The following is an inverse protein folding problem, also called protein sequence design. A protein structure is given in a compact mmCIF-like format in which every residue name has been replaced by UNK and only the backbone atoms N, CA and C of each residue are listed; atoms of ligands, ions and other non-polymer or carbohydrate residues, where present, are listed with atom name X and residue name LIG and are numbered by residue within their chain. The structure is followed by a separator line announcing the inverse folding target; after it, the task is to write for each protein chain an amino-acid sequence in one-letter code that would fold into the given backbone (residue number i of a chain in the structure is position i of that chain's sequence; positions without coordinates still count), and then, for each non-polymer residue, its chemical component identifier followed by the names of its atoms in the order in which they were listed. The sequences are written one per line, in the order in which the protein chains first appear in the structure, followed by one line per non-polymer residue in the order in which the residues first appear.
data_IF_360860842814
#
_entry.id   IF_360860842814
#
_cell.length_a   1.000
_cell.length_b   1.000
_cell.length_c   1.000
_cell.angle_alpha   90.00
_cell.angle_beta   90.00
_cell.angle_gamma   90.00
#
_symmetry.space_group_name_H-M   'P 1'
#
loop_
_entity.id
_entity.type
_entity.pdbx_description
1 polymer ?
#
# COMPACT_ATOMS: atom_id res chain seq x y z
N UNK A 1 -52.11 -11.84 -32.61
CA UNK A 1 -52.29 -10.96 -30.79
C UNK A 1 -50.77 -10.54 -30.70
N UNK A 2 -51.00 -9.42 -30.18
CA UNK A 2 -49.43 -8.65 -29.54
C UNK A 2 -49.89 -8.22 -28.88
N UNK A 3 -48.92 -9.23 -27.42
CA UNK A 3 -49.20 -9.29 -26.13
C UNK A 3 -48.22 -8.09 -25.23
N UNK A 4 -49.17 -6.87 -24.72
CA UNK A 4 -48.49 -6.01 -24.11
C UNK A 4 -48.32 -6.28 -22.70
N UNK A 5 -46.88 -6.06 -22.57
CA UNK A 5 -46.08 -7.12 -21.18
C UNK A 5 -46.88 -5.28 -20.30
N UNK A 6 -47.37 -5.30 -19.60
CA UNK A 6 -48.16 -4.71 -18.20
C UNK A 6 -46.36 -4.93 -17.18
N UNK A 7 -45.78 -4.08 -17.04
CA UNK A 7 -45.31 -3.65 -15.71
C UNK A 7 -45.79 -3.45 -14.99
N UNK A 8 -45.93 -4.42 -13.82
CA UNK A 8 -46.17 -3.73 -12.70
C UNK A 8 -45.58 -2.63 -11.86
N UNK A 9 -46.06 -1.17 -11.51
CA UNK A 9 -45.14 -0.31 -10.88
C UNK A 9 -43.96 -0.85 -9.41
N UNK A 10 -44.52 -1.62 -9.31
CA UNK A 10 -44.13 -2.65 -8.12
C UNK A 10 -42.96 -3.30 -8.84
N UNK A 11 -43.20 -3.94 -10.16
CA UNK A 11 -41.67 -4.69 -10.43
C UNK A 11 -40.90 -3.47 -11.12
N UNK A 12 -40.93 -2.41 -11.70
CA UNK A 12 -40.10 -1.13 -11.50
C UNK A 12 -39.64 -0.95 -10.90
N UNK A 13 -40.07 -0.58 -9.60
CA UNK A 13 -39.94 -0.36 -8.54
C UNK A 13 -38.44 -1.02 -7.66
N UNK A 14 -38.73 -2.33 -8.05
CA UNK A 14 -37.81 -3.30 -7.69
C UNK A 14 -36.26 -3.38 -8.06
N UNK A 15 -36.55 -3.17 -9.41
CA UNK A 15 -35.72 -3.02 -10.60
C UNK A 15 -34.89 -2.10 -10.48
N UNK A 16 -35.30 -0.82 -10.21
CA UNK A 16 -34.44 0.32 -10.22
C UNK A 16 -33.45 0.02 -8.27
N UNK A 17 -34.41 -0.31 -7.53
CA UNK A 17 -33.25 -0.53 -6.26
C UNK A 17 -32.22 -1.85 -6.57
N UNK A 18 -32.40 -2.91 -7.66
CA UNK A 18 -31.45 -3.55 -7.99
C UNK A 18 -29.96 -3.09 -8.84
N UNK A 19 -29.89 -1.57 -8.79
CA UNK A 19 -28.63 -0.53 -8.99
C UNK A 19 -28.30 -0.12 -7.98
N UNK A 20 -28.23 -0.71 -7.13
CA UNK A 20 -26.65 -0.36 -5.93
C UNK A 20 -25.73 -0.40 -6.49
N UNK A 21 -25.10 0.86 -7.18
CA UNK A 21 -23.82 1.49 -7.14
C UNK A 21 -22.82 0.51 -6.46
N UNK A 22 -22.10 -0.44 -8.02
CA UNK A 22 -20.53 -0.82 -7.70
C UNK A 22 -20.37 -0.34 -6.49
N UNK A 23 -20.21 -0.73 -5.16
CA UNK A 23 -19.15 -0.42 -4.16
C UNK A 23 -17.48 -0.53 -4.44
N UNK A 24 -17.19 0.31 -5.03
CA UNK A 24 -15.30 -0.06 -5.25
C UNK A 24 -15.15 -0.38 -3.77
N UNK A 25 -14.76 -1.62 -3.20
CA UNK A 25 -14.42 -2.21 -2.16
C UNK A 25 -12.42 -2.34 -2.67
N UNK A 26 -12.09 -1.02 -2.30
CA UNK A 26 -10.52 -0.80 -2.67
C UNK A 26 -10.44 -1.28 -1.18
N UNK A 27 -9.39 -2.32 -1.48
CA UNK A 27 -8.83 -2.77 0.05
C UNK A 27 -7.92 -1.79 1.07
N UNK A 28 -8.50 -1.68 2.08
CA UNK A 28 -7.82 -0.99 3.49
C UNK A 28 -7.11 0.02 3.34
N UNK A 29 -5.91 0.24 2.63
CA UNK A 29 -4.85 1.21 2.63
C UNK A 29 -5.55 2.90 2.73
N UNK A 30 -6.22 3.31 1.57
CA UNK A 30 -6.63 4.43 1.40
C UNK A 30 -6.46 5.27 2.56
N UNK A 31 -7.80 4.69 3.46
CA UNK A 31 -7.85 5.10 4.45
C UNK A 31 -6.72 5.76 5.41
N UNK A 32 -6.07 5.18 6.07
CA UNK A 32 -4.66 5.55 6.16
C UNK A 32 -3.79 6.02 6.02
N UNK A 33 -3.38 5.86 4.49
CA UNK A 33 -2.13 6.73 4.03
C UNK A 33 -2.42 8.15 3.23
N UNK A 34 -1.95 9.13 3.13
CA UNK A 34 -2.19 10.29 2.39
C UNK A 34 -1.76 9.63 1.04
N UNK A 35 -2.48 9.06 0.16
CA UNK A 35 -1.84 8.60 -1.28
C UNK A 35 -1.91 10.21 -2.25
N UNK A 36 -2.24 11.19 -1.99
CA UNK A 36 -2.06 12.74 -2.55
C UNK A 36 -0.50 13.15 -2.22
N UNK A 37 0.48 12.95 -1.17
CA UNK A 37 1.39 13.25 -0.91
C UNK A 37 2.84 11.94 -0.65
N UNK A 38 3.38 12.05 -1.52
CA UNK A 38 5.02 10.87 -0.84
C UNK A 38 5.89 11.42 -0.40
N UNK A 39 6.62 10.60 -0.04
CA UNK A 39 7.60 11.28 0.95
C UNK A 39 8.79 10.53 1.02
N UNK A 40 10.05 11.47 1.35
CA UNK A 40 11.73 10.30 0.93
C UNK A 40 12.18 10.41 2.47
N UNK A 41 11.93 9.13 2.33
CA UNK A 41 12.99 8.90 4.23
C UNK A 41 13.81 7.98 3.62
N UNK A 42 15.62 8.22 4.09
CA UNK A 42 16.41 7.65 4.39
C UNK A 42 17.01 7.08 5.59
N UNK A 43 17.01 5.60 5.73
CA UNK A 43 17.02 5.26 7.01
C UNK A 43 18.22 3.53 6.95
N UNK A 44 18.11 3.00 7.91
CA UNK A 44 19.20 1.70 8.05
C UNK A 44 18.02 0.63 8.23
N UNK A 45 17.88 -0.62 7.91
CA UNK A 45 16.72 -1.77 7.86
C UNK A 45 17.23 -2.10 9.38
N UNK A 46 15.96 -2.30 9.71
CA UNK A 46 16.29 -2.95 11.17
C UNK A 46 15.98 -4.32 11.58
N UNK A 47 14.78 -4.82 10.52
CA UNK A 47 13.78 -6.07 9.77
C UNK A 47 13.10 -5.99 8.86
N UNK A 48 12.96 -6.81 7.96
CA UNK A 48 12.28 -7.38 6.73
C UNK A 48 11.34 -8.55 6.79
N UNK A 49 10.27 -8.14 7.06
CA UNK A 49 9.29 -9.37 7.43
C UNK A 49 8.41 -9.59 5.73
N UNK A 50 8.65 -11.06 5.66
CA UNK A 50 8.10 -11.41 4.41
C UNK A 50 7.17 -12.59 4.34
N UNK A 51 6.00 -11.68 4.62
CA UNK A 51 4.73 -12.28 5.28
C UNK A 51 3.41 -12.11 4.65
N UNK A 52 2.55 -13.03 4.22
CA UNK A 52 1.54 -12.63 3.58
C UNK A 52 -0.09 -12.31 5.14
N UNK A 53 -0.87 -11.58 4.19
CA UNK A 53 -0.86 -10.82 2.85
C UNK A 53 0.22 -9.35 2.64
N UNK A 54 0.88 -8.74 3.63
CA UNK A 54 1.15 -8.08 3.23
C UNK A 54 2.90 -8.17 3.71
N UNK A 55 3.92 -7.90 2.74
CA UNK A 55 5.45 -7.51 3.64
C UNK A 55 5.94 -5.98 4.59
N UNK A 56 6.54 -5.81 4.99
CA UNK A 56 6.81 -5.01 6.04
C UNK A 56 8.63 -4.99 6.09
N UNK A 57 8.68 -3.59 6.13
CA UNK A 57 10.26 -3.17 5.83
C UNK A 57 10.25 -2.54 7.52
N UNK A 58 11.06 -2.75 8.49
CA UNK A 58 11.43 -1.77 9.74
C UNK A 58 12.43 -1.08 9.50
N UNK A 59 12.89 -0.09 9.76
CA UNK A 59 13.87 0.77 9.46
C UNK A 59 14.34 1.86 10.93
N UNK A 60 15.45 2.15 11.37
CA UNK A 60 15.88 3.75 11.79
C UNK A 60 16.11 4.45 10.87
N UNK A 61 15.72 5.48 11.37
CA UNK A 61 16.03 6.60 10.60
C UNK A 61 16.32 8.04 11.53
N UNK A 62 17.52 8.57 11.54
CA UNK A 62 18.24 9.76 12.11
C UNK A 62 17.58 11.07 11.96
N UNK A 63 17.09 11.73 12.94
CA UNK A 63 16.13 12.90 12.76
C UNK A 63 17.20 14.31 12.64
N UNK A 64 16.84 15.20 12.18
CA UNK A 64 17.60 16.61 12.46
C UNK A 64 18.33 16.89 13.93
N UNK A 65 18.05 16.12 14.64
CA UNK A 65 18.50 16.23 15.87
C UNK A 65 19.92 15.14 16.34
N UNK A 66 19.79 13.85 15.87
CA UNK A 66 20.35 12.89 15.87
C UNK A 66 19.66 12.08 16.43
N UNK A 67 18.46 12.43 17.08
CA UNK A 67 17.75 11.12 17.31
C UNK A 67 17.43 10.37 16.23
N UNK A 68 16.64 8.79 17.02
CA UNK A 68 16.59 7.89 16.09
C UNK A 68 15.25 7.32 16.35
N UNK A 69 14.40 8.07 15.12
CA UNK A 69 13.19 7.56 15.01
C UNK A 69 12.54 6.06 13.81
N UNK A 70 12.03 5.60 14.67
CA UNK A 70 11.81 4.17 13.99
C UNK A 70 10.58 3.87 13.24
N UNK A 71 10.80 3.84 12.02
CA UNK A 71 10.15 3.18 10.89
C UNK A 71 9.53 2.21 10.68
N UNK A 72 7.86 2.10 10.35
CA UNK A 72 8.10 1.62 9.09
C UNK A 72 7.55 1.33 7.85
N UNK A 73 7.55 0.30 6.92
CA UNK A 73 6.99 0.46 5.64
C UNK A 73 5.87 -0.17 5.17
N UNK A 74 4.70 -0.43 4.62
CA UNK A 74 4.58 -1.66 4.33
C UNK A 74 4.37 -1.97 2.53
N UNK A 75 4.25 -3.18 2.36
CA UNK A 75 4.74 -3.18 1.04
C UNK A 75 2.83 -4.13 0.34
N UNK A 76 3.25 -4.39 -1.04
CA UNK A 76 1.96 -4.85 -1.58
C UNK A 76 2.43 -6.48 -1.19
N UNK A 77 1.52 -7.39 -1.84
CA UNK A 77 1.25 -8.77 -1.73
C UNK A 77 2.61 -9.50 -1.98
N UNK A 78 3.20 -10.47 -1.42
CA UNK A 78 3.95 -11.35 -1.55
C UNK A 78 4.26 -11.63 -3.41
N UNK A 79 3.23 -12.27 -3.67
CA UNK A 79 3.21 -12.37 -5.32
C UNK A 79 3.45 -11.36 -5.95
N UNK A 80 2.98 -10.22 -5.72
CA UNK A 80 3.51 -8.83 -6.88
C UNK A 80 4.67 -8.50 -6.00
N UNK A 81 5.45 -8.72 -5.14
CA UNK A 81 6.64 -8.38 -4.70
C UNK A 81 7.30 -9.14 -5.70
N UNK A 82 7.18 -10.57 -5.59
CA UNK A 82 8.27 -11.54 -6.47
C UNK A 82 8.24 -11.06 -7.67
N UNK A 83 7.16 -10.88 -8.52
CA UNK A 83 7.33 -10.26 -9.76
C UNK A 83 8.27 -8.74 -10.09
N UNK A 84 8.10 -8.00 -8.72
CA UNK A 84 8.66 -6.95 -9.22
C UNK A 84 10.59 -7.36 -8.61
N UNK A 85 10.78 -8.11 -8.60
CA UNK A 85 12.16 -8.48 -8.03
C UNK A 85 12.86 -8.65 -6.84
N UNK A 86 11.80 -8.71 -5.91
CA UNK A 86 12.02 -8.69 -4.57
C UNK A 86 11.62 -10.35 -3.99
N UNK A 87 12.95 -10.96 -2.90
CA UNK A 87 13.15 -11.83 -2.47
C UNK A 87 12.88 -12.17 -1.31
N UNK A 88 12.43 -13.05 -0.51
CA UNK A 88 12.59 -13.08 1.54
C UNK A 88 14.04 -12.35 1.98
N UNK A 89 15.18 -12.49 0.91
CA UNK A 89 16.27 -12.20 1.43
C UNK A 89 16.89 -10.97 0.37
N UNK A 90 15.49 -10.31 0.19
CA UNK A 90 16.01 -8.47 -0.49
C UNK A 90 16.68 -7.61 0.54
N UNK A 91 16.28 -7.44 1.60
CA UNK A 91 16.70 -7.11 2.43
C UNK A 91 17.31 -7.57 3.91
N UNK A 92 18.28 -7.16 4.75
CA UNK A 92 18.91 -8.05 6.12
C UNK A 92 18.89 -6.07 6.93
N UNK A 93 19.51 -6.67 8.29
CA UNK A 93 19.72 -5.62 9.10
C UNK A 93 20.87 -4.41 9.02
N UNK A 94 20.73 -3.66 8.91
CA UNK A 94 21.82 -2.94 8.73
C UNK A 94 22.11 -2.54 6.95
N UNK A 95 21.27 -2.59 5.69
CA UNK A 95 21.00 -1.91 4.67
C UNK A 95 20.93 -0.61 4.62
N UNK A 96 21.37 0.41 4.04
CA UNK A 96 21.33 1.27 4.04
C UNK A 96 19.88 1.87 2.69
N UNK A 97 18.48 2.36 2.84
CA UNK A 97 17.63 2.32 2.03
C UNK A 97 17.28 3.80 1.78
N UNK A 98 17.14 4.62 0.95
CA UNK A 98 15.76 5.58 0.60
C UNK A 98 14.35 5.00 0.28
N UNK A 99 13.59 5.00 1.18
CA UNK A 99 12.33 4.49 1.38
C UNK A 99 11.52 5.94 0.31
N UNK A 100 10.65 5.93 -0.33
CA UNK A 100 9.70 6.42 -1.00
C UNK A 100 8.25 6.04 -1.54
N UNK A 101 7.25 6.49 -0.22
CA UNK A 101 5.96 6.54 -0.18
C UNK A 101 5.10 7.60 0.12
N UNK A 102 3.74 7.04 0.30
CA UNK A 102 2.56 7.64 1.08
C UNK A 102 2.58 7.60 2.23
N UNK A 103 2.81 8.39 3.37
CA UNK A 103 2.88 8.49 5.15
C UNK A 103 1.41 8.46 5.65
N UNK A 104 1.54 7.84 6.54
CA UNK A 104 0.35 7.86 7.28
C UNK A 104 -0.10 9.21 7.49
N UNK A 105 -1.51 8.99 7.46
CA UNK A 105 -2.48 10.38 7.67
C UNK A 105 -2.20 11.30 9.05
N UNK A 106 -1.82 10.16 10.39
CA UNK A 106 -1.66 10.27 11.90
C UNK A 106 -0.50 11.11 11.70
N UNK A 107 0.55 11.06 10.99
CA UNK A 107 1.60 11.49 10.94
C UNK A 107 2.56 10.80 11.75
N UNK A 108 2.19 9.19 12.25
CA UNK A 108 2.99 8.40 12.91
C UNK A 108 4.06 7.94 11.85
N UNK A 109 5.31 7.24 11.46
CA UNK A 109 6.08 7.02 11.14
C UNK A 109 6.03 5.70 10.34
N UNK A 110 5.07 5.47 9.76
CA UNK A 110 4.51 4.49 8.94
C UNK A 110 4.52 4.94 7.41
N UNK A 111 4.78 4.30 6.59
CA UNK A 111 4.35 4.38 5.33
C UNK A 111 3.78 3.32 4.52
N UNK A 112 3.36 3.62 3.49
CA UNK A 112 3.14 2.40 2.53
C UNK A 112 3.77 2.73 1.33
N UNK A 113 4.71 2.01 0.90
CA UNK A 113 5.64 2.37 0.02
C UNK A 113 5.37 2.26 -1.31
N UNK A 114 6.33 2.95 -1.97
CA UNK A 114 5.73 3.33 -3.96
C UNK A 114 7.36 2.31 -4.19
N UNK A 115 8.10 2.39 -3.23
CA UNK A 115 9.66 1.83 -3.89
C UNK A 115 10.76 1.79 -3.11
N UNK A 116 12.05 1.40 -2.90
CA UNK A 116 13.41 1.85 -2.36
C UNK A 116 13.75 2.07 -3.20
N UNK A 117 15.18 2.73 -2.77
CA UNK A 117 16.45 2.87 -3.37
C UNK A 117 17.89 2.51 -2.74
N UNK A 118 18.43 1.63 -3.08
CA UNK A 118 19.60 1.39 -2.35
C UNK A 118 20.86 2.21 -2.65
N UNK A 119 21.71 2.12 -1.62
CA UNK A 119 23.15 2.82 -1.66
C UNK A 119 23.46 2.49 -3.25
N UNK A 120 23.69 1.92 -3.67
CA UNK A 120 24.23 1.19 -4.89
C UNK A 120 23.30 2.14 -6.14
N UNK A 121 22.14 2.41 -6.12
CA UNK A 121 21.29 2.94 -7.10
C UNK A 121 20.19 1.85 -7.49
N UNK A 122 20.42 0.44 -7.02
CA UNK A 122 19.39 -0.71 -7.32
C UNK A 122 18.09 0.27 -6.74
N UNK A 123 16.49 -0.11 -7.61
CA UNK A 123 15.91 0.04 -6.94
C UNK A 123 14.90 -1.03 -6.83
N UNK A 124 13.63 -1.10 -6.02
CA UNK A 124 12.37 -2.16 -5.92
C UNK A 124 11.60 -1.52 -5.40
N UNK A 125 10.54 -1.40 -6.36
CA UNK A 125 9.14 -0.95 -6.58
C UNK A 125 8.52 -2.16 -5.35
N UNK A 126 7.36 -1.49 -4.93
CA UNK A 126 6.12 -2.21 -4.11
C UNK A 126 5.20 -2.86 -4.95
N UNK A 127 5.51 -2.71 -6.45
CA UNK A 127 4.44 -3.39 -7.04
C UNK A 127 2.94 -2.94 -6.91
N UNK A 128 2.69 -1.86 -6.92
CA UNK A 128 1.25 -1.24 -6.97
C UNK A 128 0.87 -1.57 -8.28
#
# INVERSE_FOLDING_TARGET
MRTRLLISPVTAVLLLLSFTGATYAHHGFVSWFDMSHSVTVKGTVTNFDWTNPHAYIYFDVKDEKGAIVKWSAELGALAMLARAGWKRDSLKPGNEITAIGNPAKDGKPIMHLDKIVFANGQELSSAL
#
